data_IF_889523870018
#
_entry.id   IF_889523870018
#
_cell.length_a   1.000
_cell.length_b   1.000
_cell.length_c   1.000
_cell.angle_alpha   90.00
_cell.angle_beta   90.00
_cell.angle_gamma   90.00
#
_symmetry.space_group_name_H-M   'P 1'
#
loop_
_entity.id
_entity.type
_entity.pdbx_description
1 polymer ?
#
# COMPACT_ATOMS: atom_id res chain seq x y z
N UNK A 1 43.85 -15.81 16.41
CA UNK A 1 43.25 -14.42 16.26
C UNK A 1 42.16 -14.28 15.13
N UNK A 2 40.99 -14.40 16.19
CA UNK A 2 39.49 -14.66 15.97
C UNK A 2 38.69 -13.25 14.76
N UNK A 3 38.51 -13.36 13.50
CA UNK A 3 37.70 -12.66 12.87
C UNK A 3 36.31 -12.49 13.29
N UNK A 4 35.79 -11.45 13.46
CA UNK A 4 34.28 -10.71 13.86
C UNK A 4 33.69 -11.23 12.62
N UNK A 5 33.06 -12.22 12.44
CA UNK A 5 31.37 -12.64 12.24
C UNK A 5 31.32 -11.70 10.77
N UNK A 6 30.84 -12.05 9.78
CA UNK A 6 30.48 -11.37 8.99
C UNK A 6 28.44 -11.23 9.45
N UNK A 7 28.71 -9.88 9.99
CA UNK A 7 27.12 -9.58 9.94
C UNK A 7 26.34 -9.03 8.97
N UNK A 8 26.14 -10.35 8.34
CA UNK A 8 24.53 -10.22 7.26
C UNK A 8 24.25 -8.81 7.09
N UNK A 9 24.65 -7.77 6.83
CA UNK A 9 23.62 -6.63 6.97
C UNK A 9 22.37 -7.08 6.36
N UNK A 10 21.77 -6.96 7.28
CA UNK A 10 20.03 -7.10 6.78
C UNK A 10 19.14 -5.86 5.96
N UNK A 11 19.48 -6.21 5.03
CA UNK A 11 18.75 -4.83 4.32
C UNK A 11 17.38 -4.35 4.32
N UNK A 12 17.42 -3.46 5.54
CA UNK A 12 15.97 -3.43 6.13
C UNK A 12 15.28 -2.48 4.81
N UNK A 13 13.85 -2.98 5.00
CA UNK A 13 13.56 -2.15 3.31
C UNK A 13 12.97 -0.83 3.60
N UNK A 14 14.58 -0.65 2.82
CA UNK A 14 13.91 1.31 2.76
C UNK A 14 12.68 1.81 2.60
N UNK A 15 12.54 2.44 3.28
CA UNK A 15 11.31 3.20 3.51
C UNK A 15 11.27 4.71 2.90
N UNK A 16 10.60 5.24 1.60
CA UNK A 16 10.88 6.90 1.00
C UNK A 16 9.76 7.46 1.22
N UNK A 17 9.26 8.25 2.56
CA UNK A 17 8.40 8.78 2.39
C UNK A 17 8.16 10.36 1.68
N UNK A 18 9.19 10.62 0.28
CA UNK A 18 9.17 11.50 0.18
C UNK A 18 7.99 11.21 -1.21
N UNK A 19 8.10 10.32 -1.69
CA UNK A 19 6.79 9.94 -2.76
C UNK A 19 5.28 10.37 -2.54
N UNK A 20 4.82 10.72 -1.49
CA UNK A 20 3.77 10.97 -1.11
C UNK A 20 3.68 12.42 -1.27
N UNK A 21 5.21 13.32 -1.49
CA UNK A 21 5.21 14.95 -1.38
C UNK A 21 5.28 14.98 -3.48
N UNK A 22 5.45 13.43 -4.22
CA UNK A 22 5.45 14.01 -5.74
C UNK A 22 4.10 14.43 -5.91
N UNK A 23 3.87 14.92 -7.26
CA UNK A 23 2.83 15.21 -7.48
C UNK A 23 2.13 14.42 -8.27
N UNK A 24 0.70 14.59 -7.61
CA UNK A 24 -0.42 13.71 -7.85
C UNK A 24 -0.70 11.87 -6.77
N UNK A 25 0.34 12.31 -6.47
CA UNK A 25 0.45 10.69 -5.50
C UNK A 25 -0.80 10.99 -4.40
N UNK A 26 -0.64 11.98 -3.42
CA UNK A 26 -1.46 11.83 -2.90
C UNK A 26 -3.14 11.85 -3.17
N UNK A 27 -3.26 12.92 -3.93
CA UNK A 27 -4.73 12.76 -4.99
C UNK A 27 -5.24 11.13 -5.50
N UNK A 28 -4.42 10.67 -6.18
CA UNK A 28 -4.21 9.18 -6.37
C UNK A 28 -4.52 8.63 -5.04
N UNK A 29 -3.62 8.23 -3.95
CA UNK A 29 -4.38 7.62 -3.14
C UNK A 29 -5.59 7.84 -2.04
N UNK A 30 -5.66 9.28 -1.92
CA UNK A 30 -7.10 9.48 -1.04
C UNK A 30 -8.07 9.22 -2.14
N UNK A 31 -8.02 9.07 -3.67
CA UNK A 31 -9.12 8.71 -4.31
C UNK A 31 -9.22 7.16 -4.44
N UNK A 32 -7.99 6.50 -4.44
CA UNK A 32 -8.03 4.74 -4.06
C UNK A 32 -8.56 4.67 -2.97
N UNK A 33 -8.18 4.80 -1.91
CA UNK A 33 -8.71 5.22 -0.33
C UNK A 33 -9.94 5.17 -0.16
N UNK A 34 -11.03 6.28 -0.84
CA UNK A 34 -12.12 6.93 -0.82
C UNK A 34 -13.01 5.86 -1.18
N UNK A 35 -12.31 4.92 -2.53
CA UNK A 35 -13.36 3.92 -3.41
C UNK A 35 -12.85 2.31 -2.61
N UNK A 36 -11.93 1.91 -1.82
CA UNK A 36 -11.66 0.93 -1.53
C UNK A 36 -12.58 1.18 -0.35
N UNK A 37 -12.40 2.27 0.75
CA UNK A 37 -13.15 1.92 2.01
C UNK A 37 -14.75 1.89 1.93
N UNK A 38 -14.91 2.48 0.53
CA UNK A 38 -16.50 2.56 0.30
C UNK A 38 -17.05 1.29 -0.26
N UNK A 39 -16.14 0.59 -1.28
CA UNK A 39 -16.33 -0.67 -1.86
C UNK A 39 -16.67 -2.06 -0.58
N UNK A 40 -16.13 -1.72 0.54
CA UNK A 40 -15.30 -2.23 1.77
C UNK A 40 -16.09 -1.86 2.96
N UNK A 41 -16.78 -1.00 3.16
CA UNK A 41 -17.37 -0.20 4.50
C UNK A 41 -17.70 -0.93 5.59
N UNK A 42 -18.16 -2.03 5.24
CA UNK A 42 -18.17 -3.06 6.63
C UNK A 42 -17.54 -3.25 7.50
N UNK A 43 -16.16 -3.44 6.90
CA UNK A 43 -14.71 -4.08 7.33
C UNK A 43 -13.78 -3.19 7.31
N UNK A 44 -13.84 -1.94 6.64
CA UNK A 44 -12.31 -1.00 6.40
C UNK A 44 -12.91 0.41 6.34
N UNK A 45 -11.85 1.04 7.65
CA UNK A 45 -12.35 2.51 7.53
C UNK A 45 -11.54 3.20 6.61
N UNK A 46 -11.69 4.61 6.44
CA UNK A 46 -10.90 5.27 5.25
C UNK A 46 -9.56 5.52 5.54
N UNK A 47 -9.76 6.14 6.52
CA UNK A 47 -8.13 6.53 7.28
C UNK A 47 -7.25 5.18 7.66
N UNK A 48 -7.74 3.75 7.88
CA UNK A 48 -6.76 2.71 7.75
C UNK A 48 -6.31 2.38 6.35
N UNK A 49 -7.13 2.55 4.95
CA UNK A 49 -6.93 2.26 4.28
C UNK A 49 -6.08 3.24 3.47
N UNK A 50 -6.00 4.81 3.99
CA UNK A 50 -5.43 5.76 3.64
C UNK A 50 -3.95 5.06 4.18
N UNK A 51 -3.58 5.15 5.37
CA UNK A 51 -2.20 4.59 6.14
C UNK A 51 -1.90 3.47 5.39
N UNK A 52 -2.34 2.70 5.00
CA UNK A 52 -1.99 1.32 4.52
C UNK A 52 -1.79 1.58 3.30
N UNK A 53 -2.11 2.61 2.48
CA UNK A 53 -1.90 2.86 0.82
C UNK A 53 -0.35 3.76 1.13
N UNK A 54 -0.69 4.55 1.80
CA UNK A 54 0.77 5.35 2.53
C UNK A 54 2.11 4.43 2.58
N UNK A 55 1.52 3.26 3.23
CA UNK A 55 3.13 2.68 3.40
C UNK A 55 3.14 1.96 2.47
N UNK A 56 1.94 1.38 1.54
CA UNK A 56 2.19 0.69 0.37
C UNK A 56 3.28 1.85 -0.55
N UNK A 57 3.11 2.72 -0.69
CA UNK A 57 3.76 3.33 -1.35
C UNK A 57 5.05 4.50 -1.17
N UNK A 58 5.60 4.07 0.17
CA UNK A 58 6.69 4.46 0.51
C UNK A 58 7.72 3.31 0.65
N UNK A 59 7.26 2.25 0.64
CA UNK A 59 7.96 0.99 0.40
C UNK A 59 8.18 0.50 -0.54
N UNK A 60 7.16 1.03 -1.44
CA UNK A 60 7.63 0.59 -3.50
C UNK A 60 7.86 2.22 -3.70
N UNK A 61 8.66 2.51 -3.71
CA UNK A 61 9.29 3.82 -3.90
C UNK A 61 9.77 3.98 -5.32
N UNK A 62 10.06 2.89 -5.58
CA UNK A 62 10.73 2.79 -7.12
C UNK A 62 9.74 2.86 -8.34
N UNK A 63 8.69 1.57 -7.38
CA UNK A 63 7.50 1.77 -8.54
C UNK A 63 6.57 2.83 -8.70
N UNK A 64 6.47 3.63 -7.77
CA UNK A 64 5.86 5.09 -7.76
C UNK A 64 6.24 5.73 -8.52
N UNK A 65 7.95 5.92 -8.96
CA UNK A 65 8.66 6.79 -9.78
C UNK A 65 8.56 6.23 -10.97
N UNK A 66 8.31 4.85 -11.49
CA UNK A 66 8.13 4.10 -12.80
C UNK A 66 7.27 4.89 -12.90
N UNK A 67 6.12 4.82 -12.24
CA UNK A 67 4.53 5.39 -12.55
C UNK A 67 4.29 6.65 -13.34
N UNK A 68 5.29 7.08 -12.29
CA UNK A 68 5.17 8.73 -12.49
C UNK A 68 6.39 9.64 -13.97
N UNK A 69 7.26 8.25 -14.12
CA UNK A 69 7.94 8.91 -14.99
C UNK A 69 7.47 7.66 -16.17
N UNK A 70 6.68 7.07 -16.29
CA UNK A 70 6.79 6.20 -17.63
C UNK A 70 5.16 6.58 -17.96
N UNK A 71 4.44 5.54 -18.99
CA UNK A 71 3.20 6.25 -20.24
C UNK A 71 2.54 6.21 -19.51
N UNK A 72 2.07 4.63 -18.25
CA UNK A 72 0.95 4.89 -17.55
C UNK A 72 0.32 6.29 -16.78
N UNK A 73 1.47 6.68 -16.18
CA UNK A 73 1.49 8.14 -15.21
C UNK A 73 0.55 7.54 -13.96
N UNK A 74 -0.58 8.99 -13.69
CA UNK A 74 -1.26 8.70 -12.37
C UNK A 74 -2.05 7.48 -12.42
N UNK A 75 -2.52 7.11 -13.68
CA UNK A 75 -3.90 6.36 -13.54
C UNK A 75 -2.50 4.72 -13.58
N UNK A 76 -1.84 4.54 -14.18
CA UNK A 76 -1.12 3.51 -14.09
C UNK A 76 -1.20 3.34 -12.23
N UNK A 77 -0.31 4.17 -11.90
CA UNK A 77 -0.43 4.05 -10.42
C UNK A 77 -1.46 4.22 -9.15
N UNK A 78 -2.82 4.43 -9.52
CA UNK A 78 -4.19 4.26 -9.34
C UNK A 78 -4.86 2.97 -9.33
N UNK A 79 -4.68 2.01 -10.89
CA UNK A 79 -4.88 0.89 -10.79
C UNK A 79 -4.01 -0.53 -10.29
N UNK A 80 -3.04 0.04 -9.93
CA UNK A 80 -1.78 -0.62 -9.04
C UNK A 80 -1.62 -0.52 -7.47
N UNK A 81 -2.43 0.77 -6.74
CA UNK A 81 -2.62 0.84 -5.32
C UNK A 81 -4.21 0.30 -5.15
N UNK A 82 -4.76 0.14 -6.18
CA UNK A 82 -6.88 -0.25 -5.95
C UNK A 82 -5.82 -1.57 -5.79
N UNK A 83 -5.27 -2.55 -6.67
CA UNK A 83 -5.20 -3.66 -6.65
C UNK A 83 -4.84 -4.52 -5.53
N UNK A 84 -3.24 -3.89 -4.95
CA UNK A 84 -2.76 -4.30 -3.61
C UNK A 84 -3.27 -3.83 -2.53
N UNK A 85 -4.79 -2.78 -2.16
CA UNK A 85 -5.33 -2.60 -1.41
C UNK A 85 -6.30 -3.45 -1.05
N UNK A 86 -7.44 -3.84 -2.81
CA UNK A 86 -7.98 -5.18 -2.66
C UNK A 86 -7.57 -6.59 -2.35
N UNK A 87 -5.96 -6.57 -2.54
CA UNK A 87 -5.53 -8.05 -2.23
C UNK A 87 -5.39 -7.82 -0.84
N UNK A 88 -4.97 -7.15 -0.12
CA UNK A 88 -5.32 -6.65 1.57
C UNK A 88 -6.83 -7.09 1.84
N UNK A 89 -7.35 -6.25 1.63
CA UNK A 89 -8.64 -6.01 2.10
C UNK A 89 -9.57 -7.60 2.09
N UNK A 90 -9.20 -8.58 1.29
CA UNK A 90 -9.95 -10.07 0.71
C UNK A 90 -10.11 -10.90 1.81
N UNK A 91 -8.64 -11.09 2.02
CA UNK A 91 -8.53 -11.66 3.44
C UNK A 91 -9.22 -11.74 4.65
N UNK A 92 -9.10 -10.23 4.77
CA UNK A 92 -9.69 -9.47 6.14
C UNK A 92 -11.54 -9.73 6.11
N UNK A 93 -11.76 -9.21 4.69
CA UNK A 93 -13.64 -9.65 4.75
C UNK A 93 -13.46 -11.07 4.48
N UNK A 94 -13.00 -11.68 4.24
CA UNK A 94 -13.17 -13.69 4.45
C UNK A 94 -13.28 -13.87 5.88
N UNK A 95 -12.26 -13.68 6.94
CA UNK A 95 -12.28 -13.88 8.43
C UNK A 95 -13.67 -12.96 9.03
N UNK A 96 -13.59 -11.90 8.92
CA UNK A 96 -15.02 -11.29 9.27
C UNK A 96 -16.51 -12.25 8.59
N UNK A 97 -16.42 -12.16 7.89
CA UNK A 97 -17.63 -13.28 7.18
C UNK A 97 -17.82 -14.68 8.00
N UNK A 98 -16.68 -15.25 7.89
CA UNK A 98 -16.64 -15.99 8.78
C UNK A 98 -16.53 -16.28 10.20
N UNK A 99 -16.25 -15.20 11.27
CA UNK A 99 -16.84 -15.06 12.34
C UNK A 99 -18.60 -15.11 12.78
N UNK A 100 -18.90 -13.95 11.65
CA UNK A 100 -20.34 -13.88 11.68
C UNK A 100 -21.04 -15.20 11.94
N UNK A 101 -20.69 -16.15 10.94
CA UNK A 101 -21.21 -17.45 10.88
C UNK A 101 -21.11 -18.25 11.51
N UNK A 102 -20.51 -18.39 12.69
CA UNK A 102 -20.51 -18.99 14.10
C UNK A 102 -20.99 -18.57 15.44
N UNK A 103 -21.89 -17.44 15.32
CA UNK A 103 -22.60 -17.31 16.28
C UNK A 103 -23.75 -17.36 15.72
#
# INVERSE_FOLDING_TARGET
MGLPNACEVLDEPYVDWSVLGLPGVRGVLDSVATKVARDYATILERDDVWQDGAILLATNHDTVRDYLGGYLGPRGLHRWLWSRLIDRARPQARRANREVRCL
#
